data_IF_096715823105
#
_entry.id   IF_096715823105
#
_cell.length_a   1.000
_cell.length_b   1.000
_cell.length_c   1.000
_cell.angle_alpha   90.00
_cell.angle_beta   90.00
_cell.angle_gamma   90.00
#
_symmetry.space_group_name_H-M   'P 1'
#
loop_
_entity.id
_entity.type
_entity.pdbx_description
1 polymer ?
#
# COMPACT_ATOMS: atom_id res chain seq x y z
N UNK A 1 -12.31 -19.88 -20.77
CA UNK A 1 -13.25 -18.50 -20.22
C UNK A 1 -13.12 -18.90 -18.88
N UNK A 2 -12.02 -18.03 -18.23
CA UNK A 2 -11.64 -17.61 -16.95
C UNK A 2 -12.75 -17.29 -16.39
N UNK A 3 -13.63 -17.02 -15.92
CA UNK A 3 -14.41 -16.39 -15.13
C UNK A 3 -13.89 -15.57 -13.81
N UNK A 4 -13.55 -14.80 -13.84
CA UNK A 4 -12.75 -13.28 -12.71
C UNK A 4 -13.44 -13.32 -11.76
N UNK A 5 -13.79 -13.72 -10.75
CA UNK A 5 -14.98 -13.69 -9.90
C UNK A 5 -14.13 -12.55 -8.99
N UNK A 6 -14.81 -11.68 -9.15
CA UNK A 6 -14.42 -10.51 -8.04
C UNK A 6 -13.92 -10.31 -6.70
N UNK A 7 -12.79 -11.26 -6.49
CA UNK A 7 -12.54 -11.21 -4.89
C UNK A 7 -12.10 -10.02 -4.61
N UNK A 8 -12.84 -9.14 -3.65
CA UNK A 8 -12.79 -7.96 -3.14
C UNK A 8 -10.86 -8.14 -2.38
N UNK A 9 -10.35 -7.92 -2.68
CA UNK A 9 -8.95 -7.52 -1.87
C UNK A 9 -8.73 -7.54 -0.30
N UNK A 10 -8.60 -8.83 0.17
CA UNK A 10 -9.47 -9.00 1.68
C UNK A 10 -9.02 -7.76 2.48
N UNK A 11 -7.52 -6.92 1.95
CA UNK A 11 -6.75 -6.17 2.75
C UNK A 11 -7.06 -4.85 2.43
N UNK A 12 -7.58 -4.64 1.27
CA UNK A 12 -7.96 -3.21 0.69
C UNK A 12 -9.28 -2.63 1.76
N UNK A 13 -9.95 -3.08 2.04
CA UNK A 13 -11.15 -2.02 2.76
C UNK A 13 -10.82 -1.99 4.37
N UNK A 14 -9.26 -2.33 4.44
CA UNK A 14 -8.55 -2.22 5.54
C UNK A 14 -7.44 -1.59 5.71
N UNK A 15 -7.06 -0.97 4.68
CA UNK A 15 -5.94 -0.05 4.12
C UNK A 15 -6.54 1.35 3.36
N UNK A 16 -6.41 1.82 4.08
CA UNK A 16 -6.81 3.75 3.43
C UNK A 16 -5.93 3.82 2.48
N UNK A 17 -6.18 3.49 0.93
CA UNK A 17 -5.37 4.52 -0.17
C UNK A 17 -4.78 6.32 0.01
N UNK A 18 -3.76 6.83 -0.19
CA UNK A 18 -3.43 8.20 -0.37
C UNK A 18 -2.31 8.08 -1.48
N UNK A 19 -2.85 9.27 -2.47
CA UNK A 19 -1.62 9.50 -3.55
C UNK A 19 -0.46 10.63 -2.75
N UNK A 20 -0.53 10.79 -1.80
CA UNK A 20 0.64 11.47 -1.35
C UNK A 20 1.10 11.14 0.24
N UNK A 21 2.22 11.44 0.25
CA UNK A 21 3.43 10.58 1.52
C UNK A 21 3.71 11.89 2.31
N UNK A 22 2.82 12.36 3.82
CA UNK A 22 3.78 13.08 3.84
C UNK A 22 5.13 12.71 4.36
N UNK A 23 6.33 13.89 4.57
CA UNK A 23 7.20 14.05 5.04
C UNK A 23 8.08 14.27 6.25
N UNK A 24 8.56 13.11 7.40
CA UNK A 24 8.51 13.60 8.66
C UNK A 24 9.14 14.82 8.82
N UNK A 25 8.75 15.24 10.18
CA UNK A 25 9.32 16.64 10.87
C UNK A 25 9.00 17.96 9.49
N UNK A 26 8.15 17.92 8.36
CA UNK A 26 7.71 19.12 7.98
C UNK A 26 6.32 18.53 7.64
N UNK A 27 5.77 19.73 7.07
CA UNK A 27 4.00 20.13 6.36
C UNK A 27 4.31 19.41 4.89
N UNK A 28 5.64 19.49 4.34
CA UNK A 28 5.54 19.10 2.94
C UNK A 28 5.03 17.57 3.01
N UNK A 29 4.17 17.60 1.65
CA UNK A 29 3.63 15.90 1.14
C UNK A 29 4.41 16.00 -0.23
N UNK A 30 4.84 14.48 -0.11
CA UNK A 30 4.89 13.99 -1.69
C UNK A 30 4.23 13.57 -2.51
N UNK A 31 3.73 13.83 -3.74
CA UNK A 31 2.86 13.51 -4.68
C UNK A 31 3.13 12.25 -4.91
N UNK A 32 2.30 11.37 -5.51
CA UNK A 32 2.66 9.97 -6.25
C UNK A 32 2.12 10.07 -7.42
N UNK A 33 2.92 9.71 -8.42
CA UNK A 33 2.71 9.89 -9.98
C UNK A 33 1.97 8.89 -10.62
N UNK A 34 1.04 8.72 -11.24
CA UNK A 34 0.49 8.29 -11.73
C UNK A 34 -0.96 7.08 -10.71
N UNK A 35 -1.76 6.01 -10.84
CA UNK A 35 -2.35 5.82 -10.01
C UNK A 35 -2.37 4.06 -10.18
N UNK A 36 -1.96 3.72 -8.75
CA UNK A 36 -1.24 2.40 -8.44
C UNK A 36 -2.81 1.78 -7.54
N UNK A 37 -2.44 0.36 -7.98
CA UNK A 37 -3.74 -0.26 -7.01
C UNK A 37 -3.06 -1.48 -7.10
N UNK A 38 -4.06 -1.98 -5.55
CA UNK A 38 -3.65 -3.10 -4.84
C UNK A 38 -3.20 -4.13 -6.07
N UNK A 39 -3.49 -4.43 -7.53
CA UNK A 39 -3.00 -5.30 -8.38
C UNK A 39 -2.02 -4.92 -8.99
N UNK A 40 -1.27 -3.62 -8.96
CA UNK A 40 0.12 -3.34 -9.04
C UNK A 40 1.22 -3.88 -8.56
N UNK A 41 2.17 -4.80 -9.71
CA UNK A 41 3.07 -5.20 -9.17
C UNK A 41 4.62 -4.45 -9.73
N UNK A 42 5.72 -4.75 -9.37
CA UNK A 42 7.07 -3.92 -9.66
C UNK A 42 6.94 -2.56 -9.27
N UNK A 43 6.74 -2.14 -7.81
CA UNK A 43 6.15 -0.94 -6.96
C UNK A 43 6.98 -0.67 -5.72
N UNK A 44 7.58 0.09 -5.69
CA UNK A 44 7.54 1.08 -4.45
C UNK A 44 6.75 1.53 -3.82
N UNK A 45 6.50 1.18 -2.52
CA UNK A 45 5.32 1.51 -1.72
C UNK A 45 5.21 2.06 -0.01
N UNK A 46 4.77 2.62 0.74
CA UNK A 46 4.96 3.19 1.82
C UNK A 46 3.52 3.20 2.15
N UNK A 47 3.76 2.38 3.78
CA UNK A 47 2.60 2.33 4.52
C UNK A 47 3.45 3.02 6.03
N UNK A 48 2.18 4.16 6.62
CA UNK A 48 1.93 4.86 7.46
C UNK A 48 1.07 4.34 8.83
N UNK A 49 2.18 4.24 9.97
CA UNK A 49 1.32 4.18 11.00
C UNK A 49 0.58 5.07 11.62
N UNK A 50 -0.81 5.02 11.68
CA UNK A 50 -1.33 5.88 12.00
C UNK A 50 -1.40 5.81 13.59
N UNK A 51 -1.32 4.37 14.36
CA UNK A 51 -0.66 4.09 15.54
C UNK A 51 0.44 5.37 16.71
N UNK A 52 1.32 5.17 15.74
CA UNK A 52 2.73 5.50 16.21
C UNK A 52 2.63 7.23 16.13
N UNK A 53 3.11 7.67 17.71
CA UNK A 53 2.90 8.95 17.82
C UNK A 53 3.57 9.91 16.85
N UNK A 54 4.87 9.46 16.02
CA UNK A 54 5.57 9.95 15.33
C UNK A 54 4.82 9.71 13.87
N UNK A 55 3.71 9.30 13.73
CA UNK A 55 3.64 8.52 12.02
C UNK A 55 4.43 7.85 11.38
N UNK A 56 5.29 6.98 12.25
CA UNK A 56 6.24 6.45 10.98
C UNK A 56 5.90 5.52 9.85
N UNK A 57 6.44 5.49 9.14
CA UNK A 57 6.59 5.37 7.55
C UNK A 57 7.52 4.13 7.70
N UNK A 58 7.12 3.03 6.55
CA UNK A 58 7.43 2.03 6.45
C UNK A 58 7.91 1.84 5.10
N UNK A 59 8.95 2.06 4.18
CA UNK A 59 8.58 1.92 2.57
C UNK A 59 9.50 0.13 2.14
N UNK A 60 8.46 -0.21 1.27
CA UNK A 60 8.99 -1.16 0.42
C UNK A 60 8.67 -1.22 -0.85
N UNK A 61 9.92 -1.98 -1.75
CA UNK A 61 9.42 -2.61 -2.64
C UNK A 61 9.11 -4.12 -3.23
N UNK A 62 8.24 -4.21 -4.07
CA UNK A 62 7.75 -5.56 -4.29
C UNK A 62 7.54 -5.96 -5.57
N UNK A 63 8.28 -6.93 -6.36
CA UNK A 63 7.85 -7.29 -8.01
C UNK A 63 6.76 -8.03 -7.70
N UNK A 64 6.14 -8.46 -6.53
CA UNK A 64 4.50 -9.19 -6.67
C UNK A 64 4.03 -8.04 -6.61
N UNK A 65 2.46 -8.28 -6.99
CA UNK A 65 1.08 -7.91 -6.72
C UNK A 65 1.64 -6.98 -5.09
N UNK A 66 0.87 -5.63 -4.78
CA UNK A 66 0.73 -5.46 -3.96
C UNK A 66 -0.14 -6.16 -2.93
N UNK A 67 -0.92 -6.67 -3.51
CA UNK A 67 -2.08 -7.36 -2.82
C UNK A 67 -1.02 -8.80 -2.35
N UNK A 68 -0.65 -9.81 -2.92
CA UNK A 68 0.52 -11.05 -2.81
C UNK A 68 0.93 -10.38 -1.78
N UNK A 69 1.94 -9.42 -1.57
CA UNK A 69 2.82 -9.21 -0.62
C UNK A 69 2.23 -8.77 0.87
N UNK A 70 0.94 -7.90 0.85
CA UNK A 70 0.45 -7.56 2.05
C UNK A 70 0.25 -8.74 2.51
N UNK A 71 -0.69 -10.08 1.60
CA UNK A 71 -1.37 -10.92 2.46
C UNK A 71 -0.45 -12.53 2.62
N UNK A 72 0.69 -11.93 2.51
CA UNK A 72 2.33 -13.10 2.84
C UNK A 72 2.01 -12.39 4.22
N UNK A 73 2.72 -11.63 4.85
CA UNK A 73 2.33 -11.36 5.93
C UNK A 73 0.60 -11.99 7.60
N UNK A 74 0.22 -12.04 6.51
CA UNK A 74 -0.92 -12.82 7.65
C UNK A 74 -0.99 -13.97 7.73
N UNK A 75 -0.57 -14.98 7.15
CA UNK A 75 -0.21 -16.19 7.49
C UNK A 75 1.27 -16.53 8.30
N UNK A 76 1.11 -16.56 9.48
CA UNK A 76 1.98 -16.86 10.11
C UNK A 76 1.30 -17.07 11.62
#
# INVERSE_FOLDING_TARGET
MWNKRNSICKTCPHNLTSDKIPIPDTLEEYSIHGHYKCSSSDVVYVIQCTKCRTGGLYIGETGQSLRKRNTHHSFT
#
